data_IF_205817413272
#
_entry.id   IF_205817413272
#
_cell.length_a   1.000
_cell.length_b   1.000
_cell.length_c   1.000
_cell.angle_alpha   90.00
_cell.angle_beta   90.00
_cell.angle_gamma   90.00
#
_symmetry.space_group_name_H-M   'P 1'
#
loop_
_entity.id
_entity.type
_entity.pdbx_description
1 polymer ?
#
# COMPACT_ATOMS: atom_id res chain seq x y z
N UNK A 1 -9.45 14.90 -8.31
CA UNK A 1 -8.85 15.04 -7.14
C UNK A 1 -9.68 15.23 -5.72
N UNK A 2 -10.45 16.43 -6.12
CA UNK A 2 -11.12 17.28 -4.72
C UNK A 2 -12.52 15.72 -4.84
N UNK A 3 -13.48 15.54 -5.85
CA UNK A 3 -13.95 14.60 -6.34
C UNK A 3 -13.77 12.99 -5.59
N UNK A 4 -12.50 12.70 -5.49
CA UNK A 4 -12.19 11.56 -4.89
C UNK A 4 -12.19 11.60 -3.00
N UNK A 5 -11.35 13.01 -2.88
CA UNK A 5 -11.41 13.07 -1.71
C UNK A 5 -12.93 13.46 -0.63
N UNK A 6 -13.77 13.73 -1.77
CA UNK A 6 -15.38 13.72 -0.99
C UNK A 6 -16.26 12.62 -0.95
N UNK A 7 -15.30 11.46 -1.74
CA UNK A 7 -16.03 10.05 -1.89
C UNK A 7 -17.15 10.27 -3.18
N UNK A 8 -17.11 11.46 -3.98
CA UNK A 8 -18.03 11.45 -5.16
C UNK A 8 -18.10 10.96 -6.64
N UNK A 9 -18.47 9.60 -6.48
CA UNK A 9 -18.11 8.83 -7.97
C UNK A 9 -18.91 9.17 -9.01
N UNK A 10 -19.86 9.90 -8.78
CA UNK A 10 -20.70 10.39 -9.87
C UNK A 10 -20.03 11.87 -10.69
N UNK A 11 -19.33 12.75 -9.63
CA UNK A 11 -18.71 13.77 -9.84
C UNK A 11 -17.30 13.19 -10.76
N UNK A 12 -16.58 12.59 -9.88
CA UNK A 12 -15.31 11.68 -10.86
C UNK A 12 -15.76 11.21 -12.10
N UNK A 13 -16.61 10.49 -12.35
CA UNK A 13 -17.01 10.03 -14.05
C UNK A 13 -17.46 11.27 -14.91
N UNK A 14 -18.39 12.11 -14.18
CA UNK A 14 -18.23 13.23 -15.14
C UNK A 14 -17.18 14.40 -15.21
N UNK A 15 -16.70 14.09 -14.24
CA UNK A 15 -15.43 15.16 -14.80
C UNK A 15 -14.23 14.00 -15.96
N UNK A 16 -14.02 12.97 -16.13
CA UNK A 16 -13.54 11.49 -17.01
C UNK A 16 -14.23 12.01 -18.09
N UNK A 17 -15.21 11.88 -18.56
CA UNK A 17 -16.09 12.34 -19.46
C UNK A 17 -15.83 13.40 -19.97
N UNK A 18 -16.22 14.23 -19.42
CA UNK A 18 -15.57 15.85 -19.85
C UNK A 18 -13.93 16.17 -20.20
N UNK A 19 -13.57 15.09 -20.26
CA UNK A 19 -12.18 15.05 -20.76
C UNK A 19 -10.98 15.53 -19.79
N UNK A 20 -11.16 14.93 -18.38
CA UNK A 20 -10.20 15.48 -17.35
C UNK A 20 -9.01 14.88 -17.66
N UNK A 21 -7.73 15.30 -17.43
CA UNK A 21 -6.63 14.42 -17.51
C UNK A 21 -6.24 13.53 -16.09
N UNK A 22 -6.49 12.31 -16.26
CA UNK A 22 -6.54 11.08 -15.25
C UNK A 22 -5.31 11.40 -14.51
N UNK A 23 -4.36 11.12 -15.16
CA UNK A 23 -2.72 11.27 -15.00
C UNK A 23 -2.16 12.72 -14.11
N UNK A 24 -3.14 13.76 -14.29
CA UNK A 24 -3.00 15.33 -13.62
C UNK A 24 -2.12 15.01 -11.88
N UNK A 25 -1.16 16.01 -11.64
CA UNK A 25 -1.17 15.86 -10.27
C UNK A 25 -1.44 17.21 -10.05
N UNK A 26 -1.15 17.59 -8.41
CA UNK A 26 -1.04 18.79 -7.79
C UNK A 26 0.14 18.70 -7.35
N UNK A 27 0.64 19.80 -6.30
CA UNK A 27 1.83 20.54 -6.41
C UNK A 27 2.72 19.51 -5.42
N UNK A 28 2.42 18.38 -4.95
CA UNK A 28 2.90 17.40 -4.00
C UNK A 28 3.35 15.71 -4.78
N UNK A 29 2.80 16.32 -6.50
CA UNK A 29 3.05 14.62 -7.29
C UNK A 29 1.89 13.91 -7.20
N UNK A 30 1.38 14.33 -6.31
CA UNK A 30 0.01 13.10 -5.93
C UNK A 30 -1.07 13.53 -7.21
N UNK A 31 -1.57 11.87 -7.61
CA UNK A 31 -2.83 11.37 -9.02
C UNK A 31 -3.78 11.65 -8.52
N UNK A 32 -4.98 11.92 -9.28
CA UNK A 32 -6.30 11.34 -8.97
C UNK A 32 -6.30 10.16 -8.31
N UNK A 33 -5.63 9.10 -8.67
CA UNK A 33 -5.93 7.63 -8.62
C UNK A 33 -5.25 7.46 -6.95
N UNK A 34 -4.05 8.44 -6.74
CA UNK A 34 -3.37 7.76 -5.39
C UNK A 34 -4.14 8.88 -3.87
N UNK A 35 -5.27 9.83 -4.51
CA UNK A 35 -5.90 10.51 -3.49
C UNK A 35 -7.33 9.42 -3.40
N UNK A 36 -7.77 9.00 -4.49
CA UNK A 36 -8.86 7.61 -4.41
C UNK A 36 -8.24 6.75 -3.31
N UNK A 37 -6.99 6.11 -3.40
CA UNK A 37 -6.14 5.88 -2.68
C UNK A 37 -6.24 5.29 -1.48
N UNK A 38 -5.35 6.41 -0.87
CA UNK A 38 -5.58 7.15 -0.28
C UNK A 38 -6.96 7.13 1.04
N UNK A 39 -8.39 7.42 0.05
CA UNK A 39 -9.27 7.59 0.58
C UNK A 39 -10.00 6.26 0.87
N UNK A 40 -9.25 5.36 0.35
CA UNK A 40 -10.32 4.06 0.59
C UNK A 40 -11.29 4.07 -0.56
N UNK A 41 -11.20 4.84 -1.53
CA UNK A 41 -11.90 4.82 -2.65
C UNK A 41 -12.35 3.83 -3.52
N UNK A 42 -12.62 2.93 -3.35
CA UNK A 42 -11.91 1.81 -4.55
C UNK A 42 -13.03 1.97 -5.51
N UNK A 43 -13.99 2.09 -5.59
CA UNK A 43 -14.56 2.19 -6.88
C UNK A 43 -14.15 3.47 -7.90
N UNK A 44 -13.27 4.33 -7.32
CA UNK A 44 -13.61 5.78 -8.09
C UNK A 44 -11.39 5.28 -8.66
N UNK A 45 -10.90 4.39 -7.82
CA UNK A 45 -9.93 3.66 -7.96
C UNK A 45 -9.86 2.92 -9.72
N UNK A 46 -11.26 1.74 -9.27
CA UNK A 46 -11.06 1.26 -10.68
C UNK A 46 -11.26 2.12 -11.56
N UNK A 47 -12.76 3.02 -11.36
CA UNK A 47 -12.83 3.79 -12.64
C UNK A 47 -11.89 4.52 -13.11
N UNK A 48 -10.84 5.06 -12.67
CA UNK A 48 -9.74 5.99 -13.09
C UNK A 48 -8.73 5.16 -13.55
N UNK A 49 -8.19 3.81 -13.38
CA UNK A 49 -7.18 2.67 -13.91
C UNK A 49 -8.07 2.19 -14.77
N UNK A 50 -9.23 1.93 -14.96
CA UNK A 50 -9.97 1.96 -16.29
C UNK A 50 -10.05 2.48 -17.41
N UNK A 51 -9.94 4.19 -17.13
CA UNK A 51 -9.06 4.96 -17.51
C UNK A 51 -7.81 5.42 -18.22
N UNK A 52 -7.13 4.55 -17.56
CA UNK A 52 -5.63 5.06 -17.99
C UNK A 52 -4.68 4.96 -17.22
N UNK A 53 -5.27 5.70 -15.88
CA UNK A 53 -4.48 6.08 -14.50
C UNK A 53 -3.09 5.18 -14.54
N UNK A 54 -2.06 5.66 -13.72
CA UNK A 54 -0.93 5.06 -14.21
C UNK A 54 -0.85 4.63 -12.21
N UNK A 55 -0.98 3.09 -12.63
CA UNK A 55 -0.27 2.48 -11.22
C UNK A 55 1.07 2.43 -10.73
N UNK A 56 1.93 2.96 -11.42
CA UNK A 56 3.19 3.21 -10.85
C UNK A 56 3.49 4.68 -10.34
N UNK A 57 2.77 5.28 -10.51
CA UNK A 57 3.36 6.82 -9.92
C UNK A 57 3.55 6.95 -8.86
N UNK A 58 4.11 7.59 -8.04
CA UNK A 58 5.21 8.16 -7.16
C UNK A 58 4.97 9.59 -6.76
N UNK A 59 4.67 9.90 -5.68
CA UNK A 59 4.19 11.40 -5.25
C UNK A 59 5.88 12.28 -4.80
N UNK A 60 6.16 13.17 -4.16
CA UNK A 60 7.27 13.85 -4.00
C UNK A 60 8.17 13.18 -3.12
N UNK A 61 7.53 12.42 -2.17
CA UNK A 61 8.31 11.56 -0.66
C UNK A 61 8.62 10.29 -1.36
N UNK A 62 8.48 10.23 -3.34
CA UNK A 62 8.65 9.11 -3.26
C UNK A 62 7.83 7.77 -2.96
N UNK A 63 6.55 7.97 -2.29
CA UNK A 63 5.36 7.62 -2.02
C UNK A 63 4.69 6.51 -3.11
N UNK A 64 4.94 5.69 -3.36
CA UNK A 64 3.55 4.94 -4.34
C UNK A 64 2.60 4.59 -3.81
N UNK A 65 1.53 4.52 -4.91
CA UNK A 65 0.13 4.31 -4.64
C UNK A 65 0.02 2.97 -4.30
N UNK A 66 0.37 2.13 -3.49
CA UNK A 66 0.28 0.72 -2.81
C UNK A 66 0.57 1.14 -1.50
N UNK A 67 1.43 2.20 -1.27
CA UNK A 67 1.72 2.81 0.16
C UNK A 67 0.62 3.70 0.23
N UNK A 68 -0.45 4.04 -0.48
CA UNK A 68 -1.22 5.26 -0.23
C UNK A 68 -2.39 4.45 0.12
N UNK A 69 -2.78 3.14 -1.00
CA UNK A 69 -3.58 2.23 -0.24
C UNK A 69 -3.58 1.61 0.86
N UNK A 70 -2.73 0.91 1.25
CA UNK A 70 -2.38 0.62 2.62
C UNK A 70 -2.75 1.72 3.69
N UNK A 71 -2.20 2.96 3.55
CA UNK A 71 -2.75 3.89 4.65
C UNK A 71 -4.28 3.98 4.62
N UNK A 72 -4.83 4.02 3.71
CA UNK A 72 -6.32 3.96 3.87
C UNK A 72 -7.36 2.73 4.47
N UNK A 73 -6.14 1.32 5.21
CA UNK A 73 -6.72 0.41 6.00
C UNK A 73 -8.15 -0.44 5.25
N UNK A 74 -8.08 0.37 4.04
CA UNK A 74 -9.46 -0.27 3.22
C UNK A 74 -9.01 -1.79 2.12
N UNK A 75 -9.16 -3.30 2.60
CA UNK A 75 -8.71 -4.25 1.81
C UNK A 75 -9.36 -3.74 0.68
N UNK A 76 -10.80 -3.29 0.02
CA UNK A 76 -10.87 -3.91 -1.36
C UNK A 76 -10.21 -2.69 -2.11
N UNK A 77 -9.85 -1.29 -1.80
CA UNK A 77 -8.85 -0.90 -2.10
C UNK A 77 -7.30 -1.38 -2.50
N UNK A 78 -7.27 -1.99 -1.02
CA UNK A 78 -5.47 -2.04 -1.36
C UNK A 78 -5.83 -3.18 -2.40
N UNK A 79 -6.83 -4.07 -2.44
CA UNK A 79 -6.73 -5.28 -3.11
C UNK A 79 -7.11 -4.93 -4.84
N UNK A 80 -7.80 -3.89 -4.84
CA UNK A 80 -7.77 -3.05 -6.63
C UNK A 80 -6.44 -3.01 -6.90
N UNK A 81 -5.84 -1.77 -6.28
CA UNK A 81 -4.27 -1.47 -6.49
C UNK A 81 -3.19 -2.80 -6.71
N UNK A 82 -3.43 -3.77 -5.26
CA UNK A 82 -2.57 -5.05 -5.33
C UNK A 82 -3.00 -5.90 -7.33
N UNK A 83 -3.80 -6.03 -7.30
CA UNK A 83 -3.88 -6.80 -8.54
C UNK A 83 -3.51 -5.85 -9.75
N UNK A 84 -3.16 -5.44 -10.03
CA UNK A 84 -2.45 -4.48 -11.05
C UNK A 84 -0.94 -4.63 -11.39
N UNK A 85 -0.42 -5.26 -10.30
CA UNK A 85 1.01 -5.88 -9.97
C UNK A 85 1.20 -6.94 -10.45
N UNK A 86 2.44 -7.38 -11.32
CA UNK A 86 2.47 -9.19 -11.82
C UNK A 86 3.48 -9.61 -10.10
N UNK A 87 3.04 -10.54 -9.79
CA UNK A 87 3.38 -11.14 -8.40
C UNK A 87 4.96 -11.31 -8.80
N UNK A 88 5.73 -11.78 -9.91
CA UNK A 88 7.15 -12.70 -9.84
C UNK A 88 7.50 -11.34 -10.51
N UNK A 89 7.10 -10.46 -11.31
CA UNK A 89 8.16 -9.05 -12.20
C UNK A 89 7.88 -8.12 -11.51
N UNK A 90 7.22 -7.30 -10.77
CA UNK A 90 6.84 -6.43 -9.83
C UNK A 90 7.91 -6.24 -8.90
N UNK A 91 8.69 -5.32 -8.41
CA UNK A 91 9.20 -4.43 -7.38
C UNK A 91 8.87 -4.12 -6.68
N UNK A 92 7.08 -3.15 -6.88
CA UNK A 92 6.56 -2.84 -5.77
C UNK A 92 5.72 -3.41 -5.31
N UNK A 93 6.04 -4.33 -4.67
CA UNK A 93 5.58 -5.03 -3.15
C UNK A 93 6.71 -5.28 -2.58
N UNK A 94 7.72 -5.44 -2.98
CA UNK A 94 8.93 -5.01 -1.91
C UNK A 94 9.88 -3.27 -1.85
N UNK A 95 9.12 -2.72 -2.51
CA UNK A 95 9.90 -1.54 -2.78
C UNK A 95 9.88 -0.61 -1.40
N UNK A 96 11.14 -0.66 -1.05
CA UNK A 96 11.40 0.41 -0.34
C UNK A 96 10.94 2.02 -0.62
N UNK A 97 10.13 2.70 0.21
CA UNK A 97 10.05 4.10 -0.27
C UNK A 97 10.29 4.75 0.99
N UNK A 98 9.67 6.13 0.81
CA UNK A 98 9.70 7.45 1.77
C UNK A 98 11.02 7.51 2.37
N UNK A 99 10.80 8.44 3.83
CA UNK A 99 12.12 8.91 4.47
C UNK A 99 12.40 7.41 5.00
N UNK A 100 11.61 6.82 5.60
CA UNK A 100 11.76 5.29 6.48
C UNK A 100 12.25 3.99 5.81
N UNK A 101 12.04 4.30 4.14
CA UNK A 101 12.56 3.50 3.32
C UNK A 101 11.41 1.72 3.50
N UNK A 102 10.30 2.16 3.84
CA UNK A 102 9.28 1.17 4.35
C UNK A 102 8.76 0.18 3.14
N UNK A 103 8.79 -1.09 3.27
CA UNK A 103 8.43 -1.78 2.10
C UNK A 103 6.57 -1.68 2.54
N UNK A 104 5.77 -2.14 1.14
CA UNK A 104 4.17 -2.11 1.68
C UNK A 104 3.65 -3.30 3.15
N UNK A 105 4.66 -4.26 3.21
CA UNK A 105 4.24 -5.25 3.92
C UNK A 105 4.75 -4.44 5.55
N UNK A 106 5.86 -3.84 5.44
CA UNK A 106 6.21 -3.40 7.11
C UNK A 106 5.43 -2.28 7.25
N UNK A 107 4.81 -1.30 6.10
CA UNK A 107 3.91 -0.54 6.05
C UNK A 107 2.37 -0.58 6.70
N UNK A 108 1.94 -1.47 6.17
CA UNK A 108 1.13 -2.57 6.77
C UNK A 108 0.95 -2.96 8.08
N UNK A 109 2.39 -3.52 8.74
CA UNK A 109 1.90 -3.75 9.83
C UNK A 109 2.23 -2.61 10.87
N UNK A 110 3.38 -1.65 10.56
CA UNK A 110 2.96 -0.45 10.87
C UNK A 110 1.99 0.51 11.68
N UNK A 111 1.00 0.48 10.22
CA UNK A 111 -0.27 1.03 10.82
C UNK A 111 -1.20 0.01 11.21
N UNK A 112 -1.13 -1.33 12.15
CA UNK A 112 -2.13 -2.21 12.43
C UNK A 112 -3.13 -2.28 11.19
N UNK A 113 -2.85 -2.47 9.61
CA UNK A 113 -4.01 -3.35 8.86
C UNK A 113 -4.56 -4.37 9.24
N UNK A 114 -5.44 -4.82 9.13
CA UNK A 114 -6.38 -6.02 9.32
C UNK A 114 -5.36 -7.42 8.89
N UNK A 115 -5.78 -8.58 8.85
CA UNK A 115 -5.05 -10.05 8.28
C UNK A 115 -5.47 -9.81 7.18
N UNK A 116 -6.25 -9.46 6.46
CA UNK A 116 -6.76 -9.80 5.23
C UNK A 116 -5.88 -8.97 4.01
N UNK A 117 -5.37 -7.46 4.60
CA UNK A 117 -4.28 -7.00 3.83
C UNK A 117 -3.08 -7.68 3.82
N UNK A 118 -2.42 -8.27 5.31
CA UNK A 118 -1.16 -9.09 5.07
C UNK A 118 -1.17 -9.61 4.77
N UNK A 119 -2.22 -10.85 4.89
CA UNK A 119 -2.47 -12.00 4.15
C UNK A 119 -2.35 -11.96 2.34
N UNK A 120 -2.93 -10.89 1.86
CA UNK A 120 -2.76 -10.16 0.31
C UNK A 120 -1.74 -9.91 0.02
N UNK A 121 -0.81 -8.98 0.96
CA UNK A 121 0.70 -9.03 0.28
C UNK A 121 1.36 -9.65 0.64
N UNK A 122 1.65 -10.88 1.18
CA UNK A 122 2.03 -11.77 1.23
C UNK A 122 1.70 -12.89 0.00
N UNK A 123 0.27 -12.97 0.19
CA UNK A 123 0.22 -13.78 -1.04
C UNK A 123 0.63 -13.41 -2.32
N UNK A 124 0.92 -11.91 -2.76
CA UNK A 124 1.21 -11.74 -3.52
C UNK A 124 3.16 -11.54 -3.77
N UNK A 125 3.73 -11.92 -3.00
CA UNK A 125 5.13 -12.29 -2.51
C UNK A 125 5.97 -11.04 -2.26
N UNK A 126 5.31 -10.59 -1.30
CA UNK A 126 5.69 -9.50 -0.01
C UNK A 126 6.60 -10.50 0.73
N UNK A 127 8.10 -9.50 1.05
CA UNK A 127 9.13 -10.92 1.72
C UNK A 127 8.44 -10.23 3.52
N UNK A 128 8.49 -11.59 3.83
CA UNK A 128 8.10 -11.58 5.50
C UNK A 128 9.29 -11.41 6.31
N UNK A 129 10.61 -11.27 5.77
CA UNK A 129 11.68 -10.47 6.25
C UNK A 129 12.04 -9.51 6.34
N UNK A 130 11.01 -8.63 5.35
CA UNK A 130 11.23 -7.75 5.16
C UNK A 130 11.80 -6.42 6.52
N UNK A 131 11.91 -5.22 7.09
CA UNK A 131 12.65 -4.39 8.07
C UNK A 131 12.65 -2.96 7.94
N UNK A 132 12.76 -2.29 8.98
CA UNK A 132 13.06 -0.96 8.97
C UNK A 132 14.39 -0.99 9.03
N UNK A 133 15.46 -0.47 8.22
CA UNK A 133 16.47 -0.26 7.92
C UNK A 133 16.69 1.02 9.07
N UNK A 134 16.33 1.47 9.07
CA UNK A 134 16.58 2.63 10.20
C UNK A 134 16.87 2.38 11.86
N UNK A 135 15.79 1.30 12.04
CA UNK A 135 16.10 0.86 13.63
C UNK A 135 16.59 -0.50 13.33
N UNK A 136 16.76 -1.34 12.26
CA UNK A 136 16.65 -2.18 11.89
C UNK A 136 15.61 -3.48 12.85
N UNK A 137 14.39 -2.84 12.73
CA UNK A 137 13.18 -3.68 13.53
C UNK A 137 12.91 -4.57 11.81
N UNK A 138 12.80 -5.95 12.32
CA UNK A 138 11.97 -6.94 11.54
C UNK A 138 10.37 -6.98 11.43
N UNK A 139 9.87 -6.98 10.50
CA UNK A 139 8.00 -6.88 10.21
C UNK A 139 8.19 -8.01 11.31
N UNK A 140 8.28 -9.18 11.60
CA UNK A 140 7.79 -9.76 12.86
C UNK A 140 8.18 -9.14 14.53
N UNK A 141 9.27 -8.40 14.44
CA UNK A 141 9.89 -7.98 15.59
C UNK A 141 8.47 -6.83 16.27
N UNK A 142 7.98 -5.85 14.90
CA UNK A 142 7.14 -4.79 14.74
C UNK A 142 5.94 -5.52 15.36
N UNK A 143 5.93 -6.61 14.60
CA UNK A 143 4.30 -7.50 15.06
C UNK A 143 3.75 -8.21 16.51
N UNK A 144 5.16 -8.06 16.60
CA UNK A 144 5.30 -8.48 18.42
C UNK A 144 5.21 -7.92 19.11
N UNK A 145 5.77 -6.51 19.06
CA UNK A 145 5.73 -5.40 19.75
C UNK A 145 4.44 -4.44 19.98
N UNK A 146 3.60 -4.84 18.93
CA UNK A 146 2.18 -4.19 17.98
C UNK A 146 1.58 -5.14 19.46
N UNK A 147 2.02 -6.79 19.57
CA UNK A 147 1.03 -7.64 20.36
C UNK A 147 -0.16 -7.81 19.21
N UNK A 148 -0.01 -8.14 18.00
CA UNK A 148 -1.08 -8.50 17.09
C UNK A 148 -0.40 -10.17 16.63
N UNK A 149 -1.19 -11.04 17.37
CA UNK A 149 -0.47 -12.62 17.45
C UNK A 149 -0.95 -12.87 15.66
N UNK A 150 -2.05 -12.69 14.98
CA UNK A 150 -2.56 -12.76 14.34
C UNK A 150 -1.39 -12.99 12.67
N UNK A 151 -0.95 -11.41 12.88
CA UNK A 151 0.04 -10.90 11.89
C UNK A 151 1.51 -11.86 12.10
N UNK A 152 1.76 -11.86 13.49
CA UNK A 152 2.85 -12.75 13.80
C UNK A 152 2.68 -13.88 13.41
N UNK A 153 1.99 -14.86 13.30
CA UNK A 153 1.28 -16.32 12.85
C UNK A 153 1.62 -15.94 11.39
N UNK A 154 0.77 -15.27 10.51
CA UNK A 154 0.96 -14.91 9.62
C UNK A 154 2.42 -14.87 8.83
N UNK A 155 3.53 -13.77 9.30
CA UNK A 155 4.45 -14.27 8.71
C UNK A 155 5.40 -15.02 9.56
N UNK A 156 5.02 -15.57 10.60
CA UNK A 156 6.02 -17.67 10.61
C UNK A 156 5.87 -18.23 9.61
N UNK A 157 4.03 -18.06 9.02
CA UNK A 157 3.62 -19.22 7.80
C UNK A 157 4.35 -18.78 6.73
N UNK A 158 5.13 -17.12 6.14
CA UNK A 158 5.77 -16.84 5.21
C UNK A 158 6.94 -17.33 5.34
N UNK A 159 7.38 -17.70 6.47
CA UNK A 159 8.96 -18.03 6.47
C UNK A 159 9.28 -16.54 7.12
N UNK A 160 9.50 -15.93 8.15
CA UNK A 160 9.89 -15.04 8.92
C UNK A 160 10.38 -15.51 9.69
N UNK A 161 11.89 -15.23 9.88
CA UNK A 161 13.13 -15.55 11.11
C UNK A 161 12.61 -15.51 12.14
N UNK A 162 12.77 -16.52 13.28
CA UNK A 162 11.82 -16.28 14.79
C UNK A 162 13.08 -16.18 15.78
N UNK A 163 14.76 -16.86 14.78
CA UNK A 163 15.61 -16.55 15.58
C UNK A 163 15.99 -15.39 15.75
N UNK A 164 15.17 -14.36 14.70
CA UNK A 164 15.71 -12.71 15.12
C UNK A 164 15.56 -12.04 16.13
N UNK A 165 14.43 -12.87 16.92
CA UNK A 165 14.29 -12.42 18.46
C UNK A 165 14.92 -11.79 19.71
N UNK A 166 16.60 -12.94 19.23
CA UNK A 166 17.19 -12.82 20.28
C UNK A 166 18.38 -12.02 20.75
N UNK A 167 18.48 -10.96 19.35
CA UNK A 167 19.45 -9.90 20.30
C UNK A 167 19.00 -8.53 20.27
N UNK A 168 17.28 -8.52 21.48
CA UNK A 168 16.42 -7.56 22.04
C UNK A 168 17.57 -7.60 23.06
N UNK A 169 18.77 -7.53 23.40
CA UNK A 169 19.74 -7.28 25.06
C UNK A 169 19.63 -6.14 24.96
#
# INVERSE_FOLDING_TARGET
>A
MHACLKLDLGKVESLITAGAKVNNTIASRKTALMVAASAGFSKACTLLIENGANVYSRDQNDISILHHAIDSKNFETVSTIVRQFNQDKDIEMNREVGIHKWTPLYRAIVHDCNKEIIELLLNHGANAQCEDKTTNTTALQMAIIRGNLITTQLLVAHGADTHSLSKVE
#
